data_IF_047162836943
#
_entry.id   IF_047162836943
#
_cell.length_a   1.000
_cell.length_b   1.000
_cell.length_c   1.000
_cell.angle_alpha   90.00
_cell.angle_beta   90.00
_cell.angle_gamma   90.00
#
_symmetry.space_group_name_H-M   'P 1'
#
loop_
_entity.id
_entity.type
_entity.pdbx_description
1 polymer ?
#
# COMPACT_ATOMS: atom_id res chain seq x y z
N UNK A 1 -18.70 -0.59 5.58
CA UNK A 1 -17.25 0.47 6.43
C UNK A 1 -18.51 0.39 7.71
N UNK A 2 -18.05 0.42 8.56
CA UNK A 2 -19.06 1.09 9.87
C UNK A 2 -18.57 2.48 9.90
N UNK A 3 -18.72 3.10 11.21
CA UNK A 3 -18.72 4.87 11.55
C UNK A 3 -17.06 4.97 12.21
N UNK A 4 -16.45 3.95 12.59
CA UNK A 4 -15.26 4.43 12.77
C UNK A 4 -13.94 4.12 11.22
N UNK A 5 -14.59 3.67 10.07
CA UNK A 5 -13.97 3.63 9.33
C UNK A 5 -12.65 2.30 9.09
N UNK A 6 -13.33 1.06 9.46
CA UNK A 6 -13.36 -0.12 9.70
C UNK A 6 -14.28 -1.21 8.31
N UNK A 7 -13.14 -1.58 7.69
CA UNK A 7 -13.85 -2.37 6.90
C UNK A 7 -15.05 -3.93 7.54
N UNK A 8 -16.10 -3.83 7.35
CA UNK A 8 -16.48 -5.09 7.61
C UNK A 8 -16.44 -6.63 6.46
N UNK A 9 -15.65 -7.25 7.86
CA UNK A 9 -15.46 -8.55 7.11
C UNK A 9 -16.26 -9.37 6.80
N UNK A 10 -17.79 -9.19 7.45
CA UNK A 10 -18.78 -10.30 6.95
C UNK A 10 -19.78 -9.65 5.48
N UNK A 11 -19.31 -8.86 5.34
CA UNK A 11 -19.44 -8.09 4.25
C UNK A 11 -18.59 -8.30 3.07
N UNK A 12 -17.50 -8.30 3.55
CA UNK A 12 -16.34 -7.70 2.35
C UNK A 12 -16.55 -9.60 1.97
N UNK A 13 -16.51 -10.67 2.91
CA UNK A 13 -16.77 -12.05 2.02
C UNK A 13 -18.22 -12.23 1.33
N UNK A 14 -18.92 -11.70 1.49
CA UNK A 14 -20.94 -11.53 0.47
C UNK A 14 -20.20 -10.87 -0.79
N UNK A 15 -18.97 -10.54 -1.00
CA UNK A 15 -18.88 -9.82 -2.29
C UNK A 15 -18.46 -10.65 -3.80
N UNK A 16 -17.73 -12.25 -2.81
CA UNK A 16 -17.27 -13.05 -3.51
C UNK A 16 -18.53 -13.29 -4.92
N UNK A 17 -17.88 -13.87 -5.91
CA UNK A 17 -18.78 -14.77 -6.99
C UNK A 17 -17.93 -15.50 -7.79
N UNK A 18 -18.26 -15.93 -8.59
CA UNK A 18 -17.81 -16.63 -9.61
C UNK A 18 -16.80 -15.40 -10.92
N UNK A 19 -17.48 -14.43 -10.69
CA UNK A 19 -16.66 -13.05 -11.62
C UNK A 19 -15.66 -12.84 -11.20
N UNK A 20 -15.47 -12.38 -9.52
CA UNK A 20 -14.58 -12.15 -8.82
C UNK A 20 -13.03 -12.89 -9.02
N UNK A 21 -11.93 -12.35 -9.85
CA UNK A 21 -10.69 -12.79 -10.81
C UNK A 21 -9.37 -11.92 -9.38
N UNK A 22 -9.76 -10.96 -8.93
CA UNK A 22 -8.99 -10.46 -7.95
C UNK A 22 -9.32 -9.67 -7.16
N UNK A 23 -9.09 -9.67 -5.39
CA UNK A 23 -9.12 -8.08 -5.10
C UNK A 23 -7.77 -6.94 -4.75
N UNK A 24 -8.12 -5.93 -4.82
CA UNK A 24 -7.03 -5.07 -4.60
C UNK A 24 -7.18 -4.34 -3.23
N UNK A 25 -7.26 -3.98 -2.50
CA UNK A 25 -7.43 -3.14 -1.18
C UNK A 25 -6.01 -2.81 -0.39
N UNK A 26 -6.30 -1.15 -0.43
CA UNK A 26 -5.50 -0.61 0.62
C UNK A 26 -4.72 -1.18 2.19
N UNK A 27 -3.47 -1.26 2.56
CA UNK A 27 -3.40 -2.07 3.93
C UNK A 27 -3.66 -0.64 4.89
N UNK A 28 -2.92 0.55 4.64
CA UNK A 28 -3.18 1.44 5.61
C UNK A 28 -4.24 2.56 4.59
N UNK A 29 -5.32 3.25 5.31
CA UNK A 29 -5.56 4.03 4.79
C UNK A 29 -5.24 5.21 4.92
N UNK A 30 -4.92 5.77 3.40
CA UNK A 30 -3.98 7.69 3.74
C UNK A 30 -4.80 8.47 3.97
N UNK A 31 -6.58 8.76 4.23
CA UNK A 31 -7.70 9.61 4.96
C UNK A 31 -7.90 8.92 6.10
N UNK A 32 -7.60 7.94 6.68
CA UNK A 32 -8.40 8.02 8.07
C UNK A 32 -7.05 7.35 8.56
N UNK A 33 -6.25 6.77 8.32
CA UNK A 33 -5.04 6.16 9.16
C UNK A 33 -5.48 5.17 9.20
N UNK A 34 -6.76 4.27 9.12
CA UNK A 34 -7.07 2.35 9.59
C UNK A 34 -6.15 2.16 8.74
N UNK A 35 -5.59 1.02 9.54
CA UNK A 35 -5.14 -0.34 9.23
C UNK A 35 -6.03 -1.85 9.16
N UNK A 36 -6.12 -2.07 7.96
CA UNK A 36 -7.27 -3.20 7.27
C UNK A 36 -6.40 -4.15 8.06
N UNK A 37 -7.28 -5.16 8.31
CA UNK A 37 -7.12 -6.56 8.96
C UNK A 37 -6.74 -7.03 7.27
N UNK A 38 -5.77 -7.29 6.80
CA UNK A 38 -5.41 -7.75 4.96
C UNK A 38 -4.74 -8.83 5.37
N UNK A 39 -4.08 -9.67 6.24
CA UNK A 39 -3.84 -11.08 6.79
C UNK A 39 -5.40 -11.83 6.70
N UNK A 40 -6.26 -11.26 7.04
CA UNK A 40 -8.03 -12.22 7.53
C UNK A 40 -8.63 -11.66 6.02
N UNK A 41 -8.25 -11.07 5.21
CA UNK A 41 -9.08 -10.47 4.03
C UNK A 41 -8.24 -11.43 3.08
N UNK A 42 -7.00 -11.66 2.84
CA UNK A 42 -5.95 -12.41 2.26
C UNK A 42 -6.59 -13.89 2.04
N UNK A 43 -6.62 -14.66 3.23
CA UNK A 43 -7.28 -15.60 3.48
C UNK A 43 -8.66 -15.95 3.13
N UNK A 44 -9.31 -14.92 3.15
CA UNK A 44 -11.30 -15.22 3.07
C UNK A 44 -10.94 -15.21 1.85
N UNK A 45 -10.36 -13.94 0.83
CA UNK A 45 -9.66 -14.06 -0.77
C UNK A 45 -9.39 -15.94 -1.48
N UNK A 46 -8.12 -16.04 -0.76
CA UNK A 46 -7.79 -17.45 -1.44
C UNK A 46 -8.90 -18.48 -0.94
N UNK A 47 -9.17 -18.60 0.46
CA UNK A 47 -10.84 -19.51 0.07
C UNK A 47 -11.38 -19.83 -0.78
N UNK A 48 -12.13 -18.47 -1.63
CA UNK A 48 -12.55 -18.14 -2.62
C UNK A 48 -11.49 -18.98 -3.77
N UNK A 49 -10.47 -18.70 -3.93
CA UNK A 49 -9.65 -19.11 -5.33
C UNK A 49 -9.20 -17.73 -5.86
N UNK A 50 -9.35 -16.61 -5.24
CA UNK A 50 -9.27 -15.11 -5.91
C UNK A 50 -7.52 -14.60 -5.26
N UNK A 51 -6.58 -14.13 -5.90
CA UNK A 51 -5.67 -13.76 -5.46
C UNK A 51 -6.06 -12.09 -5.06
N UNK A 52 -5.21 -11.58 -4.86
CA UNK A 52 -4.89 -10.25 -3.86
C UNK A 52 -3.93 -9.90 -3.80
N UNK A 53 -4.35 -8.34 -4.57
CA UNK A 53 -3.18 -7.06 -4.24
C UNK A 53 -3.07 -6.03 -3.28
N UNK A 54 -2.21 -5.76 -2.76
CA UNK A 54 -2.03 -5.25 -1.54
C UNK A 54 -1.72 -4.22 -1.74
N UNK A 55 -1.77 -2.54 -1.95
CA UNK A 55 -1.44 -1.11 -1.58
C UNK A 55 -1.36 -1.11 0.09
N UNK A 56 -0.04 -0.99 -0.28
CA UNK A 56 1.24 -1.08 0.53
C UNK A 56 2.12 0.31 0.66
N UNK A 57 1.21 1.13 0.02
CA UNK A 57 2.17 2.95 0.19
C UNK A 57 1.91 3.51 1.11
N UNK A 58 1.01 2.84 2.06
CA UNK A 58 0.67 3.63 3.46
C UNK A 58 1.39 3.04 4.64
N UNK A 59 1.49 1.99 4.08
CA UNK A 59 2.16 0.85 5.53
C UNK A 59 3.60 0.82 5.94
N UNK A 60 3.89 0.31 4.52
CA UNK A 60 5.54 0.54 4.23
C UNK A 60 6.17 1.38 5.05
N UNK A 61 5.92 2.84 5.11
CA UNK A 61 6.68 3.75 5.49
C UNK A 61 6.65 3.45 7.23
N UNK A 62 5.56 3.37 7.48
CA UNK A 62 5.49 3.14 8.93
C UNK A 62 5.04 2.08 9.85
N UNK A 63 5.23 0.53 9.05
CA UNK A 63 5.54 -0.16 10.01
C UNK A 63 5.79 -1.59 9.48
N UNK A 64 6.49 -2.41 9.95
CA UNK A 64 6.94 -3.57 9.09
C UNK A 64 5.87 -4.45 8.63
N UNK A 65 6.14 -4.73 7.27
CA UNK A 65 5.67 -5.29 6.55
C UNK A 65 6.36 -6.72 5.86
N UNK A 66 5.82 -7.79 6.12
CA UNK A 66 6.49 -9.07 5.36
C UNK A 66 5.51 -9.59 4.53
N UNK A 67 5.40 -9.61 3.17
CA UNK A 67 4.49 -10.29 2.32
C UNK A 67 4.38 -12.01 2.70
N UNK A 68 5.43 -12.45 2.60
CA UNK A 68 5.54 -13.52 3.00
C UNK A 68 4.25 -14.20 4.38
N UNK A 69 4.52 -13.42 5.08
CA UNK A 69 3.58 -13.85 6.40
C UNK A 69 2.46 -13.27 6.43
N UNK A 70 2.08 -12.07 5.22
CA UNK A 70 0.96 -11.40 4.61
C UNK A 70 0.34 -13.18 4.05
N UNK A 71 1.13 -13.73 3.06
CA UNK A 71 0.68 -14.49 2.06
C UNK A 71 -0.04 -13.64 0.80
N UNK A 72 0.65 -12.18 0.50
CA UNK A 72 0.18 -11.91 -0.61
C UNK A 72 0.44 -12.33 -1.52
N UNK A 73 -0.23 -12.16 -2.93
CA UNK A 73 -0.15 -12.42 -4.07
C UNK A 73 0.29 -11.04 -4.83
N UNK A 74 -0.03 -9.65 -4.94
CA UNK A 74 1.16 -8.57 -5.44
C UNK A 74 0.93 -7.85 -3.98
N UNK A 75 1.82 -6.89 -3.89
CA UNK A 75 2.44 -6.01 -2.83
C UNK A 75 2.58 -4.77 -3.64
N UNK A 76 2.04 -3.73 -3.71
CA UNK A 76 3.15 -2.21 -4.23
C UNK A 76 2.76 -1.47 -3.60
N UNK A 77 4.23 -0.56 -3.47
CA UNK A 77 4.42 0.81 -2.72
C UNK A 77 5.02 1.91 -4.00
N UNK A 78 5.06 3.25 -3.62
CA UNK A 78 5.68 4.28 -3.96
C UNK A 78 7.15 4.49 -3.39
N UNK A 79 7.85 4.44 -3.82
CA UNK A 79 9.23 5.26 -3.37
C UNK A 79 9.37 6.48 -2.63
N UNK A 80 8.50 7.52 -3.33
CA UNK A 80 8.57 9.12 -2.48
C UNK A 80 7.95 8.89 -1.55
N UNK A 81 6.75 7.42 -0.90
CA UNK A 81 6.43 8.08 0.33
C UNK A 81 7.37 6.61 1.67
N UNK A 82 8.45 6.56 1.28
CA UNK A 82 9.51 5.93 1.61
C UNK A 82 10.66 6.77 2.17
N UNK A 83 10.45 8.15 1.67
CA UNK A 83 11.71 8.78 1.79
C UNK A 83 13.03 8.96 0.07
N UNK A 84 12.20 7.72 -0.53
CA UNK A 84 12.95 7.43 -1.68
C UNK A 84 12.75 8.66 -2.91
N UNK A 85 13.36 8.77 -3.92
CA UNK A 85 13.05 9.51 -5.06
C UNK A 85 11.23 9.67 -5.82
N UNK A 86 11.31 10.30 -6.42
CA UNK A 86 9.70 10.61 -7.38
C UNK A 86 10.25 9.32 -8.77
N UNK A 87 9.09 8.68 -8.94
CA UNK A 87 8.84 8.15 -10.30
C UNK A 87 9.89 6.73 -10.12
N UNK A 88 10.06 5.79 -9.24
CA UNK A 88 10.57 4.76 -8.51
C UNK A 88 9.10 3.89 -7.66
N UNK A 89 8.91 3.33 -7.77
CA UNK A 89 8.00 2.68 -7.15
C UNK A 89 8.68 0.81 -7.28
N UNK A 90 8.01 0.00 -6.21
CA UNK A 90 8.12 -1.83 -6.17
C UNK A 90 6.53 -2.25 -6.18
N UNK A 91 6.50 -3.43 -7.08
CA UNK A 91 5.94 -4.32 -7.37
C UNK A 91 6.58 -5.88 -7.08
N UNK A 92 5.76 -6.19 -5.67
CA UNK A 92 6.38 -7.54 -5.55
C UNK A 92 5.02 -8.53 -6.26
N UNK A 93 5.53 -9.37 -6.48
CA UNK A 93 4.14 -10.88 -7.29
C UNK A 93 5.09 -11.98 -6.82
N UNK A 94 3.88 -12.58 -5.97
CA UNK A 94 4.50 -14.51 -6.81
C UNK A 94 4.76 -14.73 -7.32
N UNK A 95 5.31 -15.75 -7.71
CA UNK A 95 5.98 -16.29 -9.26
C UNK A 95 5.57 -17.05 -9.66
N UNK A 96 4.28 -17.64 -9.55
CA UNK A 96 3.47 -18.51 -9.71
C UNK A 96 2.53 -17.29 -11.27
N UNK A 97 2.22 -16.48 -10.50
CA UNK A 97 1.45 -15.08 -10.90
C UNK A 97 1.85 -14.17 -12.12
N UNK A 98 3.40 -14.21 -11.32
CA UNK A 98 4.44 -13.07 -12.48
C UNK A 98 4.88 -14.21 -14.01
N UNK A 99 4.31 -15.60 -14.20
CA UNK A 99 4.59 -16.51 -14.86
C UNK A 99 3.13 -16.10 -15.81
N UNK A 100 2.06 -16.61 -14.71
CA UNK A 100 1.17 -16.64 -16.08
C UNK A 100 0.56 -15.04 -16.63
N UNK A 101 1.17 -13.91 -15.84
CA UNK A 101 0.62 -12.56 -16.46
C UNK A 101 1.52 -12.34 -17.73
N UNK A 102 0.86 -11.46 -18.61
CA UNK A 102 1.31 -11.07 -19.83
C UNK A 102 2.52 -9.73 -19.55
N UNK A 103 3.72 -9.70 -20.28
CA UNK A 103 4.31 -8.35 -19.96
C UNK A 103 3.42 -7.14 -20.04
N UNK A 104 3.27 -5.69 -18.97
CA UNK A 104 2.91 -4.96 -19.20
C UNK A 104 3.12 -3.89 -20.12
N UNK A 105 4.43 -3.91 -20.69
CA UNK A 105 4.70 -3.34 -21.54
C UNK A 105 6.00 -4.00 -22.87
N UNK A 106 6.07 -3.27 -23.83
CA UNK A 106 7.01 -3.90 -24.74
C UNK A 106 7.92 -3.19 -24.85
N UNK A 107 9.28 -3.36 -24.93
CA UNK A 107 10.79 -2.57 -25.11
C UNK A 107 12.11 -3.56 -24.78
N UNK A 108 12.94 -2.87 -25.31
CA UNK A 108 14.40 -3.69 -25.01
C UNK A 108 14.83 -4.22 -23.62
N UNK A 109 15.11 -5.11 -23.28
CA UNK A 109 15.84 -5.97 -21.84
C UNK A 109 14.40 -7.15 -21.55
N UNK A 110 13.18 -6.85 -22.43
CA UNK A 110 12.28 -7.85 -21.44
C UNK A 110 11.85 -8.65 -22.68
N UNK A 111 12.28 -8.88 -23.90
CA UNK A 111 12.07 -9.64 -25.10
C UNK A 111 12.98 -10.96 -24.98
N UNK A 112 13.43 -11.51 -25.42
CA UNK A 112 13.95 -12.63 -26.05
C UNK A 112 14.25 -13.23 -27.29
N UNK A 113 13.40 -13.05 -27.74
CA UNK A 113 12.63 -13.46 -29.61
C UNK A 113 11.59 -12.50 -29.83
N UNK A 114 11.70 -11.72 -31.24
CA UNK A 114 10.89 -11.30 -31.98
C UNK A 114 11.18 -11.92 -33.52
N UNK A 115 10.28 -12.17 -33.90
CA UNK A 115 9.72 -12.87 -35.76
C UNK A 115 7.94 -12.04 -35.64
N UNK A 116 8.09 -12.28 -37.52
CA UNK A 116 7.03 -11.99 -37.92
C UNK A 116 5.69 -12.75 -37.22
N UNK A 117 5.80 -13.85 -36.50
CA UNK A 117 4.84 -14.86 -36.34
C UNK A 117 4.51 -14.87 -34.89
N UNK A 118 5.71 -14.72 -34.31
CA UNK A 118 6.33 -14.91 -32.42
C UNK A 118 6.75 -14.24 -31.70
N UNK A 119 6.55 -13.48 -30.58
CA UNK A 119 7.52 -12.72 -29.86
C UNK A 119 7.56 -13.81 -28.44
N UNK A 120 8.47 -13.68 -27.99
CA UNK A 120 8.97 -14.66 -26.89
C UNK A 120 9.39 -13.60 -26.09
N UNK A 121 9.77 -13.78 -24.57
CA UNK A 121 9.93 -12.74 -23.55
C UNK A 121 10.94 -13.48 -22.53
N UNK A 122 11.59 -12.59 -21.76
CA UNK A 122 12.67 -13.32 -20.64
C UNK A 122 12.48 -13.57 -19.71
N UNK A 123 12.97 -14.52 -18.78
CA UNK A 123 12.22 -14.98 -17.09
C UNK A 123 12.25 -13.69 -16.66
N UNK A 124 11.85 -13.99 -15.44
CA UNK A 124 11.72 -13.03 -14.05
C UNK A 124 12.58 -12.46 -13.80
N UNK A 125 12.92 -11.28 -13.09
CA UNK A 125 12.57 -10.39 -13.10
C UNK A 125 12.04 -9.63 -14.66
N UNK A 126 13.08 -9.65 -15.45
CA UNK A 126 13.14 -8.70 -16.65
C UNK A 126 11.83 -9.10 -17.70
N UNK A 127 10.77 -9.98 -17.53
CA UNK A 127 9.48 -9.64 -18.04
C UNK A 127 8.61 -8.65 -18.35
N UNK A 128 9.06 -7.81 -16.85
CA UNK A 128 8.19 -6.91 -16.73
C UNK A 128 9.02 -5.66 -17.11
N UNK A 129 10.63 -5.44 -17.08
CA UNK A 129 11.54 -4.81 -17.08
C UNK A 129 11.84 -4.02 -18.13
N UNK A 130 10.61 -3.35 -19.07
CA UNK A 130 10.83 -3.07 -20.18
C UNK A 130 11.67 -1.57 -20.57
N UNK A 131 12.74 -1.54 -21.28
CA UNK A 131 13.88 -0.72 -21.65
C UNK A 131 14.73 -0.50 -20.23
N UNK A 132 15.49 0.50 -21.12
CA UNK A 132 17.03 0.94 -19.73
C UNK A 132 16.11 1.53 -18.52
N UNK A 133 15.91 0.62 -17.15
CA UNK A 133 15.56 1.26 -15.89
C UNK A 133 15.86 2.31 -15.13
N UNK A 134 15.26 3.30 -14.52
CA UNK A 134 15.72 3.69 -13.62
C UNK A 134 16.91 3.42 -12.77
N UNK A 135 18.07 3.48 -13.04
CA UNK A 135 18.70 2.93 -11.97
C UNK A 135 19.21 4.30 -11.23
N UNK A 136 19.21 5.34 -11.54
CA UNK A 136 19.55 6.32 -10.34
C UNK A 136 18.16 6.18 -9.58
N UNK A 137 16.94 6.44 -9.58
CA UNK A 137 15.97 6.18 -8.61
C UNK A 137 15.91 5.12 -8.14
N UNK A 138 16.04 3.69 -8.48
CA UNK A 138 16.22 2.73 -7.89
C UNK A 138 17.55 2.75 -6.97
N UNK A 139 18.53 2.68 -7.31
CA UNK A 139 19.98 3.09 -6.40
C UNK A 139 18.93 4.21 -5.08
N UNK A 140 18.90 5.55 -5.22
CA UNK A 140 18.40 6.26 -4.57
C UNK A 140 17.25 5.82 -3.68
N UNK A 141 16.57 4.96 -3.70
CA UNK A 141 15.32 4.42 -2.92
C UNK A 141 16.38 3.26 -2.20
N UNK A 142 17.22 2.64 -2.61
CA UNK A 142 18.08 1.76 -1.85
C UNK A 142 18.56 2.03 -0.67
N UNK A 143 19.33 3.46 -0.78
CA UNK A 143 19.60 4.26 -0.23
C UNK A 143 18.78 4.44 0.80
N UNK A 144 17.29 5.37 1.15
CA UNK A 144 16.54 5.34 1.50
C UNK A 144 15.96 4.16 2.70
N UNK A 145 15.96 3.15 1.98
CA UNK A 145 15.46 2.10 2.51
C UNK A 145 16.90 1.31 3.21
N UNK A 146 17.78 1.70 3.65
CA UNK A 146 19.20 1.73 4.21
C UNK A 146 18.85 2.69 5.68
N UNK A 147 18.44 3.90 5.33
CA UNK A 147 18.48 5.05 6.24
C UNK A 147 17.44 4.59 7.27
N UNK A 148 16.02 4.28 6.62
CA UNK A 148 15.19 3.41 7.70
C UNK A 148 15.59 2.14 8.10
N UNK A 149 16.01 1.01 8.19
CA UNK A 149 16.76 0.12 8.78
C UNK A 149 17.67 0.13 9.67
N UNK A 150 18.56 1.66 9.56
CA UNK A 150 19.06 1.56 10.81
C UNK A 150 18.86 2.56 11.60
N UNK A 151 17.80 3.47 11.62
CA UNK A 151 16.52 3.95 12.43
C UNK A 151 15.85 3.06 13.49
N UNK A 152 15.61 1.99 12.25
CA UNK A 152 14.71 0.45 12.93
C UNK A 152 13.03 1.04 12.56
N UNK A 153 12.71 0.36 11.74
CA UNK A 153 10.54 0.72 11.70
C UNK A 153 10.06 0.45 12.77
N UNK A 154 10.30 -0.19 13.73
CA UNK A 154 9.83 -0.16 15.06
C UNK A 154 9.88 0.58 15.61
N UNK A 155 10.75 1.66 16.12
CA UNK A 155 11.11 3.09 16.57
C UNK A 155 10.58 4.27 16.17
N UNK A 156 10.34 4.22 14.53
CA UNK A 156 9.35 5.05 13.80
C UNK A 156 8.03 4.78 14.07
N UNK A 157 7.64 3.50 14.14
CA UNK A 157 6.44 2.86 14.77
C UNK A 157 5.63 3.71 15.73
N UNK A 158 6.29 3.48 17.03
CA UNK A 158 6.37 3.59 18.41
C UNK A 158 6.50 5.21 18.48
N UNK A 159 7.32 5.70 17.66
CA UNK A 159 7.53 7.28 18.23
C UNK A 159 5.92 7.84 17.42
N UNK A 160 5.97 7.60 16.04
CA UNK A 160 4.20 8.17 15.27
C UNK A 160 3.15 7.79 16.29
N UNK A 161 3.62 6.27 17.32
CA UNK A 161 2.01 6.22 17.81
C UNK A 161 2.18 6.86 19.08
N UNK A 162 2.94 7.28 19.49
CA UNK A 162 3.25 8.52 21.16
C UNK A 162 2.42 10.12 20.13
N UNK A 163 2.97 10.17 19.08
CA UNK A 163 2.62 11.43 18.47
C UNK A 163 1.37 11.38 17.86
N UNK A 164 0.77 10.45 17.21
CA UNK A 164 -0.93 10.03 17.07
C UNK A 164 -1.71 10.21 18.49
N UNK A 165 -1.25 9.50 19.54
CA UNK A 165 -2.11 9.44 20.71
C UNK A 165 -1.98 11.08 21.07
N UNK A 166 -0.94 11.31 21.50
CA UNK A 166 -0.86 13.03 21.93
C UNK A 166 -1.42 14.16 20.95
N UNK A 167 -1.41 13.88 19.37
CA UNK A 167 -1.79 15.02 18.61
C UNK A 167 -3.60 14.56 18.80
N UNK A 168 -4.23 13.37 18.87
CA UNK A 168 -5.87 12.75 18.87
C UNK A 168 -6.25 13.78 20.64
N UNK A 169 -5.43 13.40 21.39
CA UNK A 169 -6.04 13.89 22.45
C UNK A 169 -5.90 15.24 22.29
N UNK A 170 -5.27 16.41 22.07
CA UNK A 170 -5.20 17.25 22.19
C UNK A 170 -5.97 18.18 21.12
N UNK A 171 -6.27 17.85 20.14
CA UNK A 171 -7.22 18.03 18.93
C UNK A 171 -8.87 17.71 19.33
N UNK A 172 -8.58 16.92 20.35
CA UNK A 172 -10.15 16.73 21.00
C UNK A 172 -10.50 17.47 22.02
N UNK A 173 -9.44 18.39 22.56
CA UNK A 173 -9.51 19.05 23.07
C UNK A 173 -10.66 20.37 22.86
N UNK A 174 -10.35 20.56 21.16
CA UNK A 174 -10.67 21.73 20.31
C UNK A 174 -12.28 21.76 20.41
N UNK A 175 -12.70 23.20 20.91
CA UNK A 175 -14.48 22.99 21.32
C UNK A 175 -14.86 23.05 18.93
N UNK A 176 -16.40 22.02 19.06
CA UNK A 176 -16.50 21.22 17.43
C UNK A 176 -15.57 20.62 16.72
N UNK A 177 -14.26 20.03 17.24
CA UNK A 177 -13.53 19.34 16.61
C UNK A 177 -13.81 18.15 16.43
N UNK A 178 -14.01 17.45 15.01
CA UNK A 178 -14.88 16.09 14.98
C UNK A 178 -13.42 15.10 14.23
N UNK A 179 -13.39 14.19 14.69
CA UNK A 179 -12.00 13.59 14.23
C UNK A 179 -12.94 12.17 13.70
N UNK A 180 -12.17 12.07 12.28
CA UNK A 180 -13.27 11.40 11.59
C UNK A 180 -12.06 10.05 11.29
N UNK A 181 -12.68 8.77 11.38
CA UNK A 181 -11.96 7.60 11.03
C UNK A 181 -11.08 7.34 12.70
N UNK A 182 -11.89 6.44 13.16
CA UNK A 182 -11.77 6.24 15.05
C UNK A 182 -11.60 5.32 15.17
N UNK A 183 -10.61 4.16 14.05
CA UNK A 183 -10.40 2.71 14.21
C UNK A 183 -9.31 2.44 15.30
N UNK A 184 -9.44 1.02 16.04
CA UNK A 184 -8.23 1.25 17.11
C UNK A 184 -7.38 0.90 16.57
N UNK A 185 -6.99 -0.20 14.99
CA UNK A 185 -5.65 -0.19 14.80
C UNK A 185 -5.68 0.61 13.28
N UNK A 186 -4.95 1.84 14.00
CA UNK A 186 -4.45 3.10 13.19
C UNK A 186 -2.84 3.91 13.25
N UNK A 187 -2.81 4.12 11.80
CA UNK A 187 -1.60 4.89 11.53
C UNK A 187 -1.32 5.91 11.86
N UNK A 188 -0.69 7.38 11.52
CA UNK A 188 0.00 7.92 11.66
C UNK A 188 -0.96 9.28 11.18
N UNK A 189 -2.11 9.21 10.76
CA UNK A 189 -2.83 9.90 10.15
C UNK A 189 -4.10 10.43 10.91
N UNK A 190 -4.41 11.77 11.03
CA UNK A 190 -5.78 12.16 11.28
C UNK A 190 -6.62 13.12 10.54
N UNK A 191 -7.66 12.87 10.19
CA UNK A 191 -8.90 13.60 9.63
C UNK A 191 -9.48 14.22 10.61
N UNK A 192 -10.04 15.34 10.46
CA UNK A 192 -11.12 15.92 11.37
C UNK A 192 -11.98 16.88 9.91
N UNK A 193 -12.91 17.51 11.17
CA UNK A 193 -13.78 18.40 10.82
C UNK A 193 -13.87 19.31 12.30
N UNK A 194 -13.92 21.05 11.68
CA UNK A 194 -14.65 21.89 12.80
C UNK A 194 -15.54 22.30 12.51
N UNK A 195 -16.59 22.19 13.27
CA UNK A 195 -17.95 23.10 12.75
C UNK A 195 -18.59 22.84 11.74
N UNK A 196 -18.90 23.77 11.56
CA UNK A 196 -19.09 24.01 9.95
C UNK A 196 -18.50 24.88 9.07
N UNK A 197 -17.37 25.13 9.30
CA UNK A 197 -16.03 25.24 8.67
C UNK A 197 -15.80 24.64 7.11
N UNK A 198 -15.73 24.92 6.23
CA UNK A 198 -15.13 24.13 4.73
C UNK A 198 -14.10 23.80 4.95
N UNK A 199 -13.28 22.34 5.34
CA UNK A 199 -12.06 21.60 4.99
C UNK A 199 -11.31 22.24 4.86
N UNK A 200 -11.55 22.78 2.94
CA UNK A 200 -10.84 23.63 1.81
C UNK A 200 -10.25 24.79 2.80
N UNK A 201 -11.19 25.51 3.47
CA UNK A 201 -11.03 26.83 4.50
C UNK A 201 -9.97 26.82 5.76
N UNK A 202 -10.08 25.55 6.24
CA UNK A 202 -9.19 25.30 6.89
C UNK A 202 -7.66 24.67 6.55
N UNK A 203 -7.57 24.22 5.30
CA UNK A 203 -6.18 23.88 4.86
C UNK A 203 -5.80 24.69 4.10
N UNK A 204 -6.61 25.73 3.67
CA UNK A 204 -5.94 27.62 3.58
C UNK A 204 -5.24 27.98 4.63
N UNK A 205 -5.56 27.67 5.48
CA UNK A 205 -4.82 28.62 7.10
C UNK A 205 -3.61 27.62 8.05
N UNK A 206 -3.98 26.52 7.98
CA UNK A 206 -2.98 25.56 8.21
C UNK A 206 -1.90 25.56 7.22
#
# INVERSE_FOLDING_TARGET
>A
MNDKGELLLDEYEKLFSERTKIVSVVHVSNVLGTVNPVKEMIATAHSHGVPVLIDGAQSVPHMKVDVQDLDADFFAFSGHKIYGPTGVGVLYGKEEWLDKLPPYQGGGEMIQNVSFEKTTFNELPFKFEAGTPDYIGSTALAEALRYLQEIGIDKIAASEHELTAYATLRLGEIENMRIIGTADAKSAVISFLVGNIHPYDIGMLL
#
